data_IF_096799035555
#
_entry.id   IF_096799035555
#
_cell.length_a   1.000
_cell.length_b   1.000
_cell.length_c   1.000
_cell.angle_alpha   90.00
_cell.angle_beta   90.00
_cell.angle_gamma   90.00
#
_symmetry.space_group_name_H-M   'P 1'
#
loop_
_entity.id
_entity.type
_entity.pdbx_description
1 polymer ?
#
# COMPACT_ATOMS: atom_id res chain seq x y z
N UNK A 1 9.28 9.78 9.27
CA UNK A 1 8.77 8.40 9.19
C UNK A 1 9.62 7.26 10.70
N UNK A 2 9.00 6.90 11.51
CA UNK A 2 9.70 6.01 12.64
C UNK A 2 11.30 6.48 12.36
N UNK A 3 11.69 7.92 13.10
CA UNK A 3 12.70 8.88 13.27
C UNK A 3 13.42 9.29 12.50
N UNK A 4 12.92 8.87 10.57
CA UNK A 4 13.50 9.39 9.56
C UNK A 4 12.94 10.17 8.87
N UNK A 5 13.76 11.52 8.51
CA UNK A 5 13.05 12.01 6.95
C UNK A 5 12.86 11.56 5.93
N UNK A 6 11.40 11.89 5.92
CA UNK A 6 11.24 11.37 4.16
C UNK A 6 11.56 12.31 3.00
N UNK A 7 12.11 11.73 2.06
CA UNK A 7 12.48 12.24 1.20
C UNK A 7 10.95 12.79 0.17
N UNK A 8 10.88 13.86 -0.15
CA UNK A 8 9.94 15.01 -0.99
C UNK A 8 10.00 14.05 -2.56
N UNK A 9 8.86 13.59 -2.62
CA UNK A 9 8.85 13.51 -4.25
C UNK A 9 8.03 14.58 -5.45
N UNK A 10 7.14 15.10 -4.44
CA UNK A 10 6.68 16.08 -5.56
C UNK A 10 6.15 17.27 -4.14
N UNK A 11 5.26 18.00 -4.66
CA UNK A 11 4.20 18.90 -3.60
C UNK A 11 3.83 18.29 -2.53
N UNK A 12 2.84 17.20 -2.94
CA UNK A 12 1.94 16.44 -2.00
C UNK A 12 2.44 15.10 -1.91
N UNK A 13 3.72 14.25 -2.51
CA UNK A 13 3.84 13.52 -1.56
C UNK A 13 5.56 13.05 -1.00
N UNK A 14 6.09 11.95 -0.14
CA UNK A 14 6.74 11.97 0.52
C UNK A 14 6.97 10.84 0.82
N UNK A 15 7.74 9.92 0.37
CA UNK A 15 8.38 8.71 0.56
C UNK A 15 9.64 8.32 1.40
N UNK A 16 9.93 7.03 1.76
CA UNK A 16 10.89 6.64 2.15
C UNK A 16 10.76 5.11 2.36
N UNK A 17 12.05 4.08 2.09
CA UNK A 17 12.31 3.02 2.31
C UNK A 17 12.78 2.59 3.63
N UNK A 18 11.94 1.66 4.04
CA UNK A 18 12.33 0.83 5.68
C UNK A 18 12.52 -0.90 5.32
N UNK A 19 13.20 -1.00 5.70
CA UNK A 19 13.51 -2.78 6.46
C UNK A 19 12.29 -2.82 7.86
N UNK A 20 11.14 -3.49 7.39
CA UNK A 20 10.12 -3.84 8.45
C UNK A 20 9.74 -5.17 8.71
N UNK A 21 9.94 -4.84 10.41
CA UNK A 21 9.27 -6.71 10.78
C UNK A 21 7.77 -6.76 10.70
N UNK A 22 6.96 -7.95 11.14
CA UNK A 22 6.17 -7.82 11.57
C UNK A 22 5.91 -7.65 12.59
N UNK A 23 5.13 -6.58 12.95
CA UNK A 23 4.73 -5.95 14.65
C UNK A 23 5.21 -5.08 15.05
N UNK A 24 6.50 -4.37 14.12
CA UNK A 24 7.24 -3.39 14.23
C UNK A 24 6.01 -2.30 14.77
N UNK A 25 6.42 -1.33 15.57
CA UNK A 25 5.68 -0.46 15.67
C UNK A 25 6.15 1.25 14.94
N UNK A 26 5.65 1.71 14.46
CA UNK A 26 5.93 2.87 13.53
C UNK A 26 5.35 4.12 14.11
N UNK A 27 6.63 5.26 14.60
CA UNK A 27 5.99 6.44 14.50
C UNK A 27 5.88 7.37 13.50
N UNK A 28 4.95 8.25 13.09
CA UNK A 28 5.08 9.67 12.64
C UNK A 28 4.85 10.39 12.73
N UNK A 29 5.55 11.53 12.36
CA UNK A 29 5.62 12.95 12.63
C UNK A 29 5.27 13.34 11.16
N UNK A 30 4.08 13.65 10.76
CA UNK A 30 3.87 13.82 9.64
C UNK A 30 2.36 15.05 9.84
N UNK A 31 2.09 16.14 9.48
CA UNK A 31 1.15 17.47 9.58
C UNK A 31 -0.09 16.84 9.42
N UNK A 32 -0.86 16.88 10.38
CA UNK A 32 -2.74 16.46 10.40
C UNK A 32 -2.31 14.85 10.16
N UNK A 33 -1.51 14.13 10.99
CA UNK A 33 -1.76 12.99 10.71
C UNK A 33 -2.84 11.56 11.47
N UNK A 34 -3.58 12.71 12.49
CA UNK A 34 -4.61 12.41 13.15
C UNK A 34 -5.96 12.23 12.38
N UNK A 35 -5.79 13.15 11.08
CA UNK A 35 -6.68 13.08 10.06
C UNK A 35 -6.34 11.88 9.13
N UNK A 36 -4.94 11.45 9.17
CA UNK A 36 -5.06 10.52 8.14
C UNK A 36 -6.07 9.17 7.70
N UNK A 37 -6.44 8.84 6.74
CA UNK A 37 -6.97 7.05 6.64
C UNK A 37 -5.71 6.11 6.40
N UNK A 38 -5.96 5.37 7.66
CA UNK A 38 -4.86 4.26 8.22
C UNK A 38 -5.31 2.70 7.47
N UNK A 39 -4.58 2.26 6.86
CA UNK A 39 -5.21 1.06 5.96
C UNK A 39 -5.01 0.61 6.58
N UNK A 40 -6.29 -0.97 7.12
CA UNK A 40 -6.30 -1.96 7.69
C UNK A 40 -4.93 -3.15 7.33
N UNK A 41 -4.93 -3.05 6.09
CA UNK A 41 -3.93 -4.34 5.35
C UNK A 41 -2.51 -3.99 5.99
N UNK A 42 -2.21 -2.95 6.34
CA UNK A 42 -0.73 -2.64 6.76
C UNK A 42 -0.30 -2.41 7.58
N UNK A 43 -1.35 -1.83 8.57
CA UNK A 43 -1.66 -1.10 10.16
C UNK A 43 -2.23 -1.27 10.79
N UNK A 44 -2.18 -1.20 12.11
CA UNK A 44 -3.37 -1.15 13.65
C UNK A 44 -2.29 -0.08 14.00
N UNK A 45 -3.66 0.93 14.62
CA UNK A 45 -3.38 1.99 14.83
C UNK A 45 -3.30 1.64 16.72
N UNK A 46 -1.97 1.93 17.48
CA UNK A 46 -1.88 1.72 19.07
C UNK A 46 -2.40 3.30 19.51
N UNK A 47 -2.25 2.82 21.00
CA UNK A 47 -3.28 3.40 21.88
C UNK A 47 -2.23 5.23 21.89
N UNK A 48 -1.31 5.00 21.98
CA UNK A 48 0.03 5.60 21.52
C UNK A 48 -0.28 6.68 20.40
N UNK A 49 -0.80 6.79 19.28
CA UNK A 49 -0.73 7.05 18.39
C UNK A 49 0.28 6.40 16.77
N UNK A 50 0.80 5.26 17.68
CA UNK A 50 2.01 4.74 16.74
C UNK A 50 1.35 3.63 16.21
N UNK A 51 1.85 3.20 14.70
CA UNK A 51 1.04 1.64 13.77
C UNK A 51 1.73 0.77 14.01
N UNK A 52 1.15 0.05 14.74
CA UNK A 52 2.04 -1.49 14.16
C UNK A 52 1.50 -1.99 12.87
N UNK A 53 3.02 -1.97 12.32
CA UNK A 53 3.06 -3.17 11.08
C UNK A 53 2.85 -4.39 10.76
N UNK A 54 1.85 -4.74 9.99
CA UNK A 54 1.14 -5.99 9.96
C UNK A 54 1.58 -7.16 9.13
N UNK A 55 2.02 -6.60 7.65
CA UNK A 55 2.50 -7.55 6.72
C UNK A 55 4.42 -8.39 7.62
N UNK A 56 4.27 -9.04 6.97
CA UNK A 56 5.71 -9.98 6.81
C UNK A 56 7.09 -8.96 6.69
N UNK A 57 8.21 -9.49 7.32
CA UNK A 57 9.17 -8.91 7.06
C UNK A 57 9.88 -8.85 5.66
N UNK A 58 10.14 -7.23 5.50
CA UNK A 58 10.92 -7.19 4.30
C UNK A 58 10.93 -5.30 4.03
N UNK A 59 11.50 -4.78 3.18
CA UNK A 59 11.77 -3.52 2.64
C UNK A 59 10.64 -3.06 2.08
N UNK A 60 10.13 -2.01 2.79
CA UNK A 60 8.67 -1.36 2.14
C UNK A 60 9.09 0.10 1.90
N UNK A 61 8.21 0.65 0.58
CA UNK A 61 8.35 1.86 0.53
C UNK A 61 6.64 2.57 0.86
N UNK A 62 7.20 3.54 2.14
CA UNK A 62 6.48 4.11 2.59
C UNK A 62 5.88 5.82 2.33
N UNK A 63 4.83 5.74 1.14
CA UNK A 63 4.62 7.17 0.82
C UNK A 63 3.31 8.00 1.36
N UNK A 64 3.92 8.83 2.05
CA UNK A 64 2.76 10.06 2.56
C UNK A 64 2.01 10.86 1.42
N UNK A 65 0.71 10.99 1.47
CA UNK A 65 -0.02 11.48 0.64
C UNK A 65 -0.40 12.45 1.04
N UNK A 66 0.04 13.44 1.08
CA UNK A 66 -0.36 14.93 1.96
C UNK A 66 -2.05 15.49 1.26
N UNK A 67 -1.99 15.14 0.31
CA UNK A 67 -3.33 15.66 -0.30
C UNK A 67 -4.56 15.09 -0.33
N UNK A 68 -4.37 13.25 0.03
CA UNK A 68 -5.66 12.19 0.44
C UNK A 68 -5.77 11.92 1.89
N UNK A 69 -4.48 12.16 2.35
CA UNK A 69 -4.45 12.13 4.39
C UNK A 69 -4.68 10.57 4.19
N UNK A 70 -3.42 9.79 3.74
CA UNK A 70 -3.29 8.38 3.39
C UNK A 70 -1.46 8.35 3.17
N UNK A 71 -1.52 7.09 3.70
CA UNK A 71 -0.06 6.00 3.87
C UNK A 71 0.24 4.92 2.89
N UNK A 72 0.52 4.94 1.97
CA UNK A 72 0.34 4.16 0.67
C UNK A 72 2.04 3.22 0.77
N UNK A 73 1.59 2.12 0.86
CA UNK A 73 2.81 0.99 1.33
C UNK A 73 3.14 -0.02 -0.17
N UNK A 74 4.02 -0.08 -0.51
CA UNK A 74 4.81 -0.39 -1.53
C UNK A 74 5.89 -1.84 -0.99
N UNK A 75 5.81 -3.19 -1.56
CA UNK A 75 6.78 -4.15 -1.51
C UNK A 75 8.03 -3.76 -2.14
N UNK A 76 8.91 -3.52 -1.79
CA UNK A 76 10.45 -3.52 -2.59
C UNK A 76 11.32 -4.66 -2.66
N UNK A 77 12.01 -4.49 -3.88
CA UNK A 77 12.74 -5.44 -4.03
C UNK A 77 14.28 -4.57 -4.79
N UNK A 78 15.01 -4.22 -3.51
CA UNK A 78 16.14 -3.26 -3.73
C UNK A 78 15.28 -1.88 -3.86
N UNK A 79 16.17 -1.15 -4.79
CA UNK A 79 15.18 -0.05 -5.33
C UNK A 79 13.80 0.10 -6.63
N UNK A 80 13.57 -1.29 -6.83
CA UNK A 80 12.04 -1.45 -7.52
C UNK A 80 11.05 -2.30 -6.64
N UNK A 81 10.00 -2.30 -7.05
CA UNK A 81 8.65 -2.53 -6.85
C UNK A 81 8.83 -4.00 -6.43
N UNK A 82 8.46 -4.56 -6.14
CA UNK A 82 8.74 -6.44 -5.67
C UNK A 82 7.63 -7.12 -6.62
N UNK A 83 8.42 -8.03 -7.28
CA UNK A 83 7.10 -8.90 -8.73
C UNK A 83 6.65 -10.30 -7.27
N UNK A 84 6.13 -10.85 -8.07
CA UNK A 84 5.36 -12.13 -7.45
C UNK A 84 6.38 -13.29 -8.26
N UNK A 85 7.28 -13.64 -7.45
CA UNK A 85 7.95 -15.20 -7.10
C UNK A 85 7.05 -16.23 -7.74
N UNK A 86 7.64 -17.38 -8.43
CA UNK A 86 7.16 -18.97 -8.59
C UNK A 86 6.86 -19.28 -7.20
N UNK A 87 7.74 -19.41 -6.31
CA UNK A 87 7.59 -19.91 -4.77
C UNK A 87 6.42 -18.75 -4.19
N UNK A 88 5.50 -18.18 -4.91
CA UNK A 88 4.69 -17.50 -3.98
C UNK A 88 5.34 -16.13 -3.21
N UNK A 89 6.09 -16.27 -3.25
CA UNK A 89 7.09 -14.93 -2.11
C UNK A 89 7.03 -13.42 -3.23
N UNK A 90 7.26 -12.27 -2.62
CA UNK A 90 6.92 -11.34 -2.95
C UNK A 90 6.04 -10.26 -3.09
N UNK A 91 5.65 -9.96 -4.09
CA UNK A 91 4.49 -8.90 -4.35
C UNK A 91 3.18 -9.15 -5.24
N UNK A 92 1.95 -9.10 -4.39
CA UNK A 92 0.99 -9.24 -5.39
C UNK A 92 -0.03 -8.21 -5.43
N UNK A 93 0.01 -7.47 -7.02
CA UNK A 93 -0.69 -6.24 -7.75
C UNK A 93 -2.25 -5.83 -7.76
N UNK A 94 -3.09 -5.14 -7.69
CA UNK A 94 -4.65 -5.19 -8.28
C UNK A 94 -4.14 -3.75 -9.16
N UNK A 95 -4.79 -3.86 -10.29
CA UNK A 95 -4.96 -2.77 -11.39
C UNK A 95 -6.32 -3.18 -11.64
N UNK A 96 -7.13 -2.15 -12.08
CA UNK A 96 -7.68 -1.82 -12.94
C UNK A 96 -9.18 -1.04 -12.56
N UNK A 97 -10.46 -1.01 -13.22
CA UNK A 97 -11.30 -0.52 -12.68
C UNK A 97 -12.22 -0.57 -11.38
N UNK A 98 -12.89 0.22 -10.34
CA UNK A 98 -13.72 0.32 -9.47
C UNK A 98 -13.59 -0.01 -8.37
N UNK A 99 -11.88 0.22 -8.09
CA UNK A 99 -11.09 -0.13 -6.88
C UNK A 99 -9.86 0.91 -6.60
N UNK A 100 -9.79 1.47 -5.36
CA UNK A 100 -8.73 2.84 -5.37
C UNK A 100 -8.97 2.98 -3.63
N UNK A 101 -7.30 3.38 -3.01
CA UNK A 101 -7.44 3.71 -1.83
C UNK A 101 -6.88 5.36 -1.47
N UNK A 102 -7.38 6.11 -0.77
CA UNK A 102 -8.24 5.67 0.53
C UNK A 102 -9.56 5.48 0.36
N UNK A 103 -9.77 6.08 -1.63
CA UNK A 103 -11.63 5.85 -1.59
C UNK A 103 -10.87 5.60 -2.98
N UNK A 104 -11.80 5.05 -3.91
CA UNK A 104 -12.36 5.07 -5.18
C UNK A 104 -12.15 6.07 -5.61
N UNK A 105 -13.20 7.16 -5.12
CA UNK A 105 -13.53 8.25 -5.33
C UNK A 105 -12.53 9.17 -5.41
N UNK A 106 -11.48 9.13 -4.51
CA UNK A 106 -10.31 10.45 -4.84
C UNK A 106 -9.23 9.61 -5.01
N UNK A 107 -8.68 8.59 -5.45
CA UNK A 107 -7.80 7.65 -5.88
C UNK A 107 -8.01 6.34 -6.91
N UNK A 108 -8.62 6.33 -7.47
CA UNK A 108 -9.13 5.02 -8.65
C UNK A 108 -8.09 4.73 -9.02
N UNK A 109 -7.61 3.41 -9.47
CA UNK A 109 -6.85 2.57 -9.52
C UNK A 109 -6.73 2.92 -11.41
N UNK A 110 -7.96 2.67 -11.69
CA UNK A 110 -8.06 1.96 -13.14
C UNK A 110 -7.09 1.27 -13.93
N UNK A 111 -7.00 1.73 -15.09
CA UNK A 111 -5.52 0.92 -15.69
C UNK A 111 -4.05 1.47 -15.89
N UNK A 112 -4.16 2.25 -15.00
CA UNK A 112 -2.73 3.39 -14.43
C UNK A 112 -2.13 1.86 -14.17
N UNK A 113 -1.05 1.63 -14.76
CA UNK A 113 -0.56 0.30 -13.74
C UNK A 113 0.54 0.93 -12.74
N UNK A 114 1.15 2.49 -13.02
CA UNK A 114 1.97 2.70 -11.66
C UNK A 114 1.14 3.20 -10.13
N UNK A 115 -0.42 2.91 -10.73
CA UNK A 115 -1.42 3.07 -9.59
C UNK A 115 -2.02 1.88 -9.24
N UNK A 116 -1.00 0.84 -9.40
CA UNK A 116 -1.33 -0.40 -8.81
C UNK A 116 -1.24 -0.68 -7.26
N UNK A 117 -2.16 -1.52 -6.63
CA UNK A 117 -2.27 -1.64 -5.15
C UNK A 117 -1.59 -2.88 -4.72
N UNK A 118 -0.68 -2.48 -4.11
CA UNK A 118 0.10 -3.51 -3.39
C UNK A 118 -0.70 -4.48 -2.20
N UNK A 119 -1.22 -5.31 -2.38
CA UNK A 119 -1.54 -6.34 -1.46
C UNK A 119 -0.44 -6.50 -0.16
N UNK A 120 -1.20 -7.02 0.95
CA UNK A 120 -0.40 -7.17 2.23
C UNK A 120 -0.35 -8.69 2.37
N UNK A 121 1.03 -9.29 1.97
CA UNK A 121 1.10 -10.30 2.78
C UNK A 121 1.36 -10.67 4.26
N UNK A 122 0.32 -10.57 5.06
CA UNK A 122 0.46 -11.48 6.46
C UNK A 122 1.11 -12.57 6.64
N UNK A 123 1.24 -13.71 6.03
CA UNK A 123 1.83 -15.04 6.20
C UNK A 123 2.19 -15.26 4.86
N UNK A 124 3.47 -16.37 4.72
CA UNK A 124 4.15 -16.74 3.62
C UNK A 124 2.88 -17.13 2.38
N UNK A 125 3.02 -16.73 1.42
CA UNK A 125 1.96 -17.40 0.34
C UNK A 125 0.32 -16.58 0.75
N UNK A 126 0.39 -15.96 1.48
CA UNK A 126 -1.12 -15.18 1.79
C UNK A 126 -1.09 -13.88 1.63
N UNK A 127 -1.70 -13.45 0.47
CA UNK A 127 -2.49 -11.80 0.11
C UNK A 127 -3.52 -11.77 0.50
N UNK A 128 -3.24 -10.06 1.30
CA UNK A 128 -4.92 -9.54 2.00
C UNK A 128 -4.98 -8.28 0.99
N UNK A 129 -6.35 -8.01 0.65
CA UNK A 129 -6.95 -6.79 0.52
C UNK A 129 -7.96 -6.17 1.45
N UNK A 130 -8.29 -5.33 1.73
CA UNK A 130 -9.54 -5.30 2.74
C UNK A 130 -10.25 -3.85 2.30
N UNK A 131 -11.52 -4.03 1.35
CA UNK A 131 -12.02 -2.93 0.80
C UNK A 131 -13.41 -2.69 1.26
N UNK A 132 -13.95 -1.63 1.46
CA UNK A 132 -15.29 -1.24 1.87
C UNK A 132 -15.97 -0.95 0.89
N UNK A 133 -17.81 -1.67 0.36
CA UNK A 133 -17.90 -1.01 -0.78
C UNK A 133 -18.52 -0.03 -1.06
N UNK A 134 -18.76 1.05 -1.78
CA UNK A 134 -18.90 2.20 -1.77
C UNK A 134 -17.46 3.31 -1.36
N UNK A 135 -16.85 2.64 -0.89
CA UNK A 135 -15.57 3.61 -0.55
C UNK A 135 -14.00 3.38 -1.43
N UNK A 136 -13.40 1.98 -0.89
CA UNK A 136 -12.17 1.59 -1.70
C UNK A 136 -12.57 0.66 -2.77
N UNK A 137 -13.96 0.52 -3.09
CA UNK A 137 -14.26 -0.74 -4.06
C UNK A 137 -16.07 -0.04 -4.11
N UNK A 138 -16.33 0.07 -5.95
CA UNK A 138 -17.57 0.50 -5.81
C UNK A 138 -18.23 -0.64 -5.80
N UNK A 139 -19.29 -0.29 -5.65
CA UNK A 139 -20.71 -1.41 -5.72
C UNK A 139 -21.64 -1.87 -6.84
N UNK A 140 -21.01 -1.32 -7.80
CA UNK A 140 -21.09 -1.73 -9.52
C UNK A 140 -20.15 -1.76 -10.28
N UNK A 141 -20.27 -1.98 -11.20
CA UNK A 141 -18.97 -1.59 -12.45
C UNK A 141 -17.70 -1.98 -11.91
N UNK A 142 -17.39 -3.16 -11.24
CA UNK A 142 -16.18 -3.43 -11.06
C UNK A 142 -15.57 -4.17 -11.95
N UNK A 143 -14.05 -4.18 -12.42
CA UNK A 143 -13.60 -4.96 -13.38
C UNK A 143 -11.96 -4.49 -13.24
N UNK A 144 -11.13 -5.61 -12.69
CA UNK A 144 -9.79 -5.86 -12.14
C UNK A 144 -9.07 -6.74 -12.09
N UNK A 145 -8.36 -6.72 -11.79
CA UNK A 145 -7.60 -7.97 -12.26
C UNK A 145 -6.15 -8.10 -11.12
N UNK A 146 -5.63 -8.74 -11.43
CA UNK A 146 -4.74 -9.64 -10.12
C UNK A 146 -3.11 -9.47 -10.66
N UNK A 147 -2.17 -8.80 -10.96
CA UNK A 147 -0.58 -8.83 -11.63
C UNK A 147 0.73 -9.34 -10.77
N UNK A 148 1.31 -9.99 -11.06
CA UNK A 148 2.69 -10.29 -10.49
C UNK A 148 3.88 -9.29 -10.36
N UNK A 149 3.14 -8.27 -10.99
CA UNK A 149 4.36 -6.97 -11.00
C UNK A 149 3.37 -5.83 -10.73
N UNK A 150 3.54 -4.39 -10.78
CA UNK A 150 3.27 -3.14 -10.78
C UNK A 150 3.41 -2.39 -12.21
N UNK A 151 2.72 -3.11 -13.44
CA UNK A 151 3.05 -2.86 -14.57
C UNK A 151 2.20 -3.31 -15.44
N UNK A 152 2.53 -3.41 -16.78
CA UNK A 152 1.83 -3.99 -17.44
C UNK A 152 2.27 -5.56 -17.76
N UNK A 153 1.85 -6.64 -18.60
CA UNK A 153 2.21 -8.06 -18.34
C UNK A 153 2.27 -8.30 -16.89
N UNK A 154 2.54 -9.75 -17.05
CA UNK A 154 2.09 -10.70 -15.62
C UNK A 154 0.83 -10.46 -14.91
N UNK A 155 0.01 -10.40 -15.56
CA UNK A 155 -1.38 -10.57 -15.11
C UNK A 155 -1.55 -12.12 -14.40
N UNK A 156 -2.22 -11.63 -13.62
CA UNK A 156 -2.09 -13.89 -13.08
C UNK A 156 -3.77 -14.07 -13.41
N UNK A 157 -3.49 -15.68 -13.74
CA UNK A 157 -4.55 -16.19 -14.31
C UNK A 157 -4.80 -17.39 -13.43
#
# INVERSE_FOLDING_TARGET
LNGSEMEMVDDDHYSIDLNLKQGDNITADIPNFDQYWIDPDFFEKNEDGSLKFLPIDGTYRVIANLALNYLEVLKMNGTSTATLNDDGTGALWIIGDGIGKPSVATNAVGWTTEKGLCMSQIEAKKYQVTVVAGEQIKSDDINFKFFHQQGWGGEYK
#
